data_IF_519024792696
#
_entry.id   IF_519024792696
#
_cell.length_a   1.000
_cell.length_b   1.000
_cell.length_c   1.000
_cell.angle_alpha   90.00
_cell.angle_beta   90.00
_cell.angle_gamma   90.00
#
_symmetry.space_group_name_H-M   'P 1'
#
loop_
_entity.id
_entity.type
_entity.pdbx_description
1 polymer ?
#
# COMPACT_ATOMS: atom_id res chain seq x y z
N UNK A 1 -36.88 198.94 -7.33
CA UNK A 1 -35.96 198.97 -6.46
C UNK A 1 -36.75 199.69 -4.98
N UNK A 2 -37.13 198.35 -4.73
CA UNK A 2 -38.46 197.84 -3.70
C UNK A 2 -38.57 196.48 -3.37
N UNK A 3 -38.44 195.83 -1.52
CA UNK A 3 -38.20 195.24 -1.92
C UNK A 3 -39.74 193.99 -1.39
N UNK A 4 -40.41 193.43 -2.63
CA UNK A 4 -41.28 192.79 -2.02
C UNK A 4 -41.39 191.48 -1.40
N UNK A 5 -41.74 192.11 0.34
CA UNK A 5 -41.60 190.71 1.00
C UNK A 5 -42.95 189.89 0.81
N UNK A 6 -42.80 188.56 0.88
CA UNK A 6 -43.97 187.50 0.54
C UNK A 6 -44.66 187.34 0.96
N UNK A 7 -46.37 187.36 0.47
CA UNK A 7 -47.33 187.63 1.57
C UNK A 7 -47.75 186.78 2.34
N UNK A 8 -48.22 186.91 3.53
CA UNK A 8 -48.49 185.89 4.43
C UNK A 8 -49.17 184.43 4.08
N UNK A 9 -50.02 183.76 2.82
CA UNK A 9 -50.08 182.92 2.07
C UNK A 9 -49.05 182.24 1.77
N UNK A 10 -48.06 182.64 1.13
CA UNK A 10 -46.92 182.22 0.32
C UNK A 10 -46.11 181.36 1.60
N UNK A 11 -45.94 182.37 2.55
CA UNK A 11 -45.41 181.03 4.20
C UNK A 11 -46.15 180.25 4.23
N UNK A 12 -47.61 180.43 4.74
CA UNK A 12 -48.46 179.12 4.60
C UNK A 12 -48.27 178.03 3.72
N UNK A 13 -48.21 178.46 2.59
CA UNK A 13 -48.12 177.41 1.55
C UNK A 13 -47.08 176.14 1.57
N UNK A 14 -46.02 176.95 2.19
CA UNK A 14 -44.09 176.47 2.18
C UNK A 14 -44.31 175.76 3.53
N UNK A 15 -45.09 175.95 4.50
CA UNK A 15 -44.85 175.28 5.61
C UNK A 15 -45.62 174.11 5.05
N UNK A 16 -47.20 174.52 5.01
CA UNK A 16 -48.36 172.74 4.73
C UNK A 16 -47.31 172.31 3.27
N UNK A 17 -46.12 172.49 2.62
CA UNK A 17 -45.59 171.82 1.39
C UNK A 17 -44.49 170.80 2.49
N UNK A 18 -43.74 171.40 3.87
CA UNK A 18 -42.87 170.94 4.60
C UNK A 18 -43.37 169.59 5.51
N UNK A 19 -45.05 170.37 5.77
CA UNK A 19 -45.27 169.33 6.40
C UNK A 19 -46.05 167.80 5.75
N UNK A 20 -46.46 168.07 4.32
CA UNK A 20 -46.95 167.05 3.73
C UNK A 20 -45.19 166.30 3.02
N UNK A 21 -44.20 167.22 2.91
CA UNK A 21 -42.85 165.61 2.74
C UNK A 21 -42.97 165.18 4.27
N UNK A 22 -42.75 165.77 5.14
CA UNK A 22 -42.73 165.41 6.78
C UNK A 22 -43.46 163.78 6.91
N UNK A 23 -44.58 164.31 6.46
CA UNK A 23 -45.81 163.22 6.59
C UNK A 23 -45.42 161.95 5.79
N UNK A 24 -44.97 162.10 4.38
CA UNK A 24 -44.65 161.22 3.07
C UNK A 24 -43.41 160.36 3.68
N UNK A 25 -42.30 161.00 4.29
CA UNK A 25 -40.98 160.27 4.85
C UNK A 25 -41.48 159.68 6.19
N UNK A 26 -42.33 160.11 6.79
CA UNK A 26 -43.07 159.46 8.19
C UNK A 26 -43.73 158.10 7.77
N UNK A 27 -44.62 158.26 6.69
CA UNK A 27 -45.95 157.25 5.78
C UNK A 27 -44.73 156.20 5.27
N UNK A 28 -43.67 156.55 4.70
CA UNK A 28 -42.31 155.83 4.21
C UNK A 28 -41.24 155.06 5.20
N UNK A 29 -41.61 155.55 6.32
CA UNK A 29 -40.44 154.80 7.94
C UNK A 29 -41.68 153.79 8.10
N UNK A 30 -42.73 154.30 8.31
CA UNK A 30 -43.32 153.45 8.67
C UNK A 30 -43.95 152.02 7.89
N UNK A 31 -44.06 152.29 6.49
CA UNK A 31 -44.06 151.15 5.81
C UNK A 31 -42.72 150.11 5.75
N UNK A 32 -41.75 150.68 5.96
CA UNK A 32 -40.41 150.27 6.06
C UNK A 32 -40.61 149.30 7.24
N UNK A 33 -41.24 149.96 8.15
CA UNK A 33 -41.05 149.19 9.67
C UNK A 33 -41.75 148.16 9.72
N UNK A 34 -43.17 148.59 8.95
CA UNK A 34 -44.47 147.12 8.94
C UNK A 34 -43.60 146.02 7.95
N UNK A 35 -42.86 146.27 6.95
CA UNK A 35 -42.12 144.93 5.93
C UNK A 35 -41.01 144.56 6.96
N UNK A 36 -39.63 145.00 7.42
CA UNK A 36 -39.10 144.56 8.71
C UNK A 36 -39.61 144.08 9.09
N UNK A 37 -40.57 144.29 10.53
CA UNK A 37 -41.26 143.12 11.21
C UNK A 37 -42.24 142.29 10.58
N UNK A 38 -42.64 142.42 9.67
CA UNK A 38 -43.13 141.13 8.77
C UNK A 38 -41.93 140.14 7.95
N UNK A 39 -40.66 140.37 8.00
CA UNK A 39 -39.59 139.95 7.36
C UNK A 39 -39.08 138.93 8.79
N UNK A 40 -38.96 139.87 9.70
CA UNK A 40 -38.78 139.30 11.15
C UNK A 40 -39.50 138.32 11.75
N UNK A 41 -40.67 138.67 11.73
CA UNK A 41 -42.47 137.29 11.71
C UNK A 41 -41.44 136.19 10.89
N UNK A 42 -41.73 136.29 9.57
CA UNK A 42 -41.22 135.22 8.78
C UNK A 42 -39.62 134.50 9.11
N UNK A 43 -38.94 135.25 9.51
CA UNK A 43 -37.39 134.40 10.31
C UNK A 43 -37.61 133.92 11.40
N UNK A 44 -38.15 134.22 12.14
CA UNK A 44 -38.47 133.74 13.58
C UNK A 44 -39.66 132.36 12.86
N UNK A 45 -40.40 132.63 12.17
CA UNK A 45 -41.25 130.86 11.47
C UNK A 45 -40.12 130.27 11.58
N UNK A 46 -39.19 130.60 10.11
CA UNK A 46 -38.39 129.56 9.69
C UNK A 46 -37.49 129.44 10.62
N UNK A 47 -36.90 130.18 11.77
CA UNK A 47 -35.98 129.52 12.65
C UNK A 47 -36.91 128.18 13.82
N UNK A 48 -38.32 128.78 14.04
CA UNK A 48 -38.81 127.62 15.35
C UNK A 48 -38.83 126.41 13.87
N UNK A 49 -38.76 126.64 12.56
CA UNK A 49 -39.31 125.32 11.92
C UNK A 49 -37.66 124.29 11.66
N UNK A 50 -36.71 125.07 11.72
CA UNK A 50 -35.35 124.76 12.00
C UNK A 50 -34.81 123.86 13.04
N UNK A 51 -35.31 124.73 14.16
CA UNK A 51 -35.73 124.17 15.96
C UNK A 51 -36.11 122.76 15.64
N UNK A 52 -36.89 122.55 15.31
CA UNK A 52 -38.12 121.42 15.25
C UNK A 52 -37.35 120.31 14.41
N UNK A 53 -36.86 120.62 13.47
CA UNK A 53 -36.05 119.64 12.49
C UNK A 53 -35.11 119.62 13.42
N UNK A 54 -34.04 120.11 13.82
CA UNK A 54 -33.14 119.80 14.63
C UNK A 54 -33.46 119.04 15.88
N UNK A 55 -34.33 119.45 16.67
CA UNK A 55 -35.00 118.03 17.63
C UNK A 55 -35.38 117.07 17.33
N UNK A 56 -35.99 117.29 15.91
CA UNK A 56 -36.38 115.19 15.50
C UNK A 56 -35.08 114.61 15.19
N UNK A 57 -34.00 115.17 14.51
CA UNK A 57 -32.92 114.60 13.85
C UNK A 57 -31.95 114.09 15.53
N UNK A 58 -31.90 115.11 16.39
CA UNK A 58 -31.12 114.77 17.89
C UNK A 58 -32.07 113.61 18.65
N UNK A 59 -33.33 113.67 18.27
CA UNK A 59 -34.20 112.16 18.70
C UNK A 59 -33.56 111.09 17.98
N UNK A 60 -33.93 110.79 16.54
CA UNK A 60 -33.30 109.95 16.10
C UNK A 60 -31.47 109.64 16.13
N UNK A 61 -31.08 110.41 16.57
CA UNK A 61 -29.35 110.12 16.84
C UNK A 61 -29.42 109.45 17.81
N UNK A 62 -30.09 109.90 19.08
CA UNK A 62 -30.37 109.64 20.90
C UNK A 62 -31.04 107.98 20.40
N UNK A 63 -31.90 107.99 19.68
CA UNK A 63 -32.28 106.31 19.62
C UNK A 63 -31.49 105.26 18.80
N UNK A 64 -30.76 105.89 17.70
CA UNK A 64 -29.82 105.21 17.21
C UNK A 64 -28.65 104.73 18.16
N UNK A 65 -28.03 105.64 19.19
CA UNK A 65 -26.96 106.25 19.88
C UNK A 65 -26.94 104.46 20.77
N UNK A 66 -28.88 104.67 21.51
CA UNK A 66 -28.73 103.89 22.48
C UNK A 66 -28.85 102.14 21.87
N UNK A 67 -29.22 102.17 20.64
CA UNK A 67 -29.39 100.94 19.61
C UNK A 67 -28.37 100.46 19.69
N UNK A 68 -27.28 101.11 19.27
CA UNK A 68 -25.39 100.60 19.35
C UNK A 68 -25.06 100.38 20.43
N UNK A 69 -25.64 100.86 21.93
CA UNK A 69 -25.10 100.64 23.31
C UNK A 69 -25.75 99.19 23.51
N UNK A 70 -26.98 98.66 23.03
CA UNK A 70 -27.38 97.41 23.40
C UNK A 70 -27.02 96.43 22.47
N UNK A 71 -26.25 96.77 21.57
CA UNK A 71 -25.51 95.43 20.28
C UNK A 71 -24.08 95.80 20.99
N UNK A 72 -23.66 96.52 21.47
CA UNK A 72 -21.95 96.47 21.71
C UNK A 72 -21.72 95.43 22.80
N UNK A 73 -22.38 95.02 23.90
CA UNK A 73 -22.36 93.99 25.02
C UNK A 73 -22.33 92.57 24.11
N UNK A 74 -23.70 92.46 23.24
CA UNK A 74 -23.37 91.35 22.79
C UNK A 74 -22.48 90.55 21.65
N UNK A 75 -22.14 91.60 20.94
CA UNK A 75 -21.06 91.87 20.17
C UNK A 75 -19.79 91.32 20.85
N UNK A 76 -19.66 91.50 22.21
CA UNK A 76 -18.43 91.24 22.77
C UNK A 76 -18.86 90.07 23.81
N UNK A 77 -19.59 89.08 23.84
CA UNK A 77 -20.38 88.14 23.99
C UNK A 77 -19.90 87.43 23.21
N UNK A 78 -20.66 87.31 22.14
CA UNK A 78 -20.00 86.09 20.37
C UNK A 78 -19.01 86.17 20.46
N UNK A 79 -18.15 87.43 20.69
CA UNK A 79 -16.71 87.17 20.16
C UNK A 79 -15.77 86.30 20.96
N UNK A 80 -16.48 86.64 22.89
CA UNK A 80 -15.90 85.80 23.27
C UNK A 80 -16.19 84.48 23.73
N UNK A 81 -17.61 84.20 22.85
CA UNK A 81 -18.06 82.68 22.94
C UNK A 81 -17.38 81.55 21.66
N UNK A 82 -16.95 82.78 20.93
CA UNK A 82 -16.53 82.58 19.62
C UNK A 82 -15.08 81.84 20.28
N UNK A 83 -14.07 82.65 20.49
CA UNK A 83 -12.57 82.27 20.95
C UNK A 83 -12.85 81.01 22.24
N UNK A 84 -13.81 80.82 22.64
CA UNK A 84 -13.84 79.60 23.46
C UNK A 84 -13.87 78.49 22.81
N UNK A 85 -14.46 78.62 21.86
CA UNK A 85 -14.73 77.16 20.85
C UNK A 85 -13.68 76.95 19.76
N UNK A 86 -13.27 78.40 19.22
CA UNK A 86 -12.25 77.61 18.10
C UNK A 86 -10.96 76.89 18.81
N UNK A 87 -10.61 76.63 20.41
CA UNK A 87 -9.52 75.78 20.71
C UNK A 87 -10.80 74.24 21.08
N UNK A 88 -12.14 74.28 21.17
CA UNK A 88 -12.58 73.07 21.44
C UNK A 88 -12.80 72.35 19.69
N UNK A 89 -13.01 73.08 18.53
CA UNK A 89 -13.27 72.77 17.04
C UNK A 89 -11.67 72.41 16.85
N UNK A 90 -10.35 72.75 17.40
CA UNK A 90 -9.10 72.59 17.06
C UNK A 90 -9.11 71.35 17.80
N UNK A 91 -9.60 70.83 18.79
CA UNK A 91 -9.19 69.65 19.49
C UNK A 91 -9.73 68.35 19.04
N UNK A 92 -11.60 68.84 18.63
CA UNK A 92 -11.93 67.83 18.11
C UNK A 92 -11.71 67.08 16.67
N UNK A 93 -10.84 68.41 16.00
CA UNK A 93 -10.31 67.91 14.59
C UNK A 93 -9.10 67.12 14.69
N UNK A 94 -8.01 67.38 16.19
CA UNK A 94 -7.13 66.43 16.31
C UNK A 94 -7.25 64.97 16.47
N UNK A 95 -8.58 65.00 17.52
CA UNK A 95 -8.77 63.67 17.73
C UNK A 95 -9.75 63.34 16.33
N UNK A 96 -10.61 63.43 15.86
CA UNK A 96 -10.76 63.07 15.07
C UNK A 96 -9.63 62.30 14.11
N UNK A 97 -8.76 62.74 13.56
CA UNK A 97 -7.81 62.31 12.63
C UNK A 97 -6.86 61.58 13.78
N UNK A 98 -6.62 61.46 14.99
CA UNK A 98 -6.07 60.37 15.74
C UNK A 98 -7.16 59.02 15.68
N UNK A 99 -8.50 58.97 15.81
CA UNK A 99 -9.49 58.21 15.68
C UNK A 99 -9.28 57.50 13.65
N UNK A 100 -8.89 58.24 13.03
CA UNK A 100 -8.87 57.89 11.74
C UNK A 100 -7.63 56.98 11.53
N UNK A 101 -6.84 57.37 12.04
CA UNK A 101 -5.34 56.87 11.85
C UNK A 101 -5.64 55.16 13.05
N UNK A 102 -6.19 55.27 13.98
CA UNK A 102 -6.50 53.88 14.62
C UNK A 102 -7.41 52.78 14.02
N UNK A 103 -8.58 53.54 13.45
CA UNK A 103 -9.25 53.11 12.25
C UNK A 103 -8.36 51.91 11.39
N UNK A 104 -7.72 52.64 10.35
CA UNK A 104 -6.53 52.24 9.29
C UNK A 104 -5.72 51.09 10.11
N UNK A 105 -5.39 51.62 11.17
CA UNK A 105 -4.54 50.38 11.90
C UNK A 105 -5.31 48.93 12.32
N UNK A 106 -6.43 49.49 12.93
CA UNK A 106 -7.07 48.07 13.03
C UNK A 106 -7.97 47.33 11.69
N UNK A 107 -8.36 47.70 10.77
CA UNK A 107 -8.73 47.34 9.42
C UNK A 107 -7.28 46.75 8.90
N UNK A 108 -6.42 47.13 9.05
CA UNK A 108 -5.01 46.35 8.45
C UNK A 108 -4.51 45.26 9.47
N UNK A 109 -4.60 44.88 10.74
CA UNK A 109 -4.55 43.77 11.74
C UNK A 109 -6.02 43.54 11.32
N UNK A 110 -7.11 43.58 10.97
CA UNK A 110 -8.54 42.64 10.84
C UNK A 110 -7.94 41.86 9.45
N UNK A 111 -7.18 42.31 8.42
CA UNK A 111 -6.91 41.76 6.86
C UNK A 111 -5.71 41.07 7.78
N UNK A 112 -4.74 41.35 8.02
CA UNK A 112 -3.51 40.62 8.70
C UNK A 112 -4.35 38.92 9.19
N UNK A 113 -5.09 39.21 10.11
CA UNK A 113 -5.77 38.14 10.52
C UNK A 113 -6.67 37.34 9.74
N UNK A 114 -7.69 37.47 9.05
CA UNK A 114 -8.50 36.85 8.06
C UNK A 114 -6.80 36.13 7.30
N UNK A 115 -6.21 36.69 6.62
CA UNK A 115 -4.94 36.19 6.13
C UNK A 115 -4.78 34.70 6.63
N UNK A 116 -4.15 35.07 8.15
CA UNK A 116 -3.60 34.16 9.05
C UNK A 116 -4.61 33.15 9.40
N UNK A 117 -6.28 33.18 10.01
CA UNK A 117 -6.87 32.39 9.74
C UNK A 117 -7.14 31.47 8.56
N UNK A 118 -7.05 31.90 7.69
CA UNK A 118 -6.82 31.33 6.03
C UNK A 118 -5.67 30.57 6.12
N UNK A 119 -4.46 31.39 6.28
CA UNK A 119 -3.82 29.85 5.84
C UNK A 119 -3.40 28.80 7.44
N UNK A 120 -3.84 28.89 8.50
CA UNK A 120 -4.05 28.08 9.47
C UNK A 120 -5.09 26.78 9.15
N UNK A 121 -6.42 27.67 8.78
CA UNK A 121 -6.95 26.67 7.80
C UNK A 121 -6.54 25.69 6.17
N UNK A 122 -5.17 26.48 5.88
CA UNK A 122 -4.59 25.06 4.88
C UNK A 122 -3.71 24.20 5.52
N UNK A 123 -2.99 24.28 6.50
CA UNK A 123 -1.98 24.10 7.34
C UNK A 123 -2.99 22.88 8.07
N UNK A 124 -4.59 22.71 8.30
CA UNK A 124 -5.18 21.75 8.89
C UNK A 124 -5.91 21.10 7.96
N UNK A 125 -5.73 21.08 7.31
CA UNK A 125 -6.30 20.10 6.02
C UNK A 125 -5.22 19.55 5.57
N UNK A 126 -3.63 20.37 5.20
CA UNK A 126 -2.85 19.23 5.28
C UNK A 126 -2.00 18.20 6.30
N UNK A 127 -2.28 19.08 7.57
CA UNK A 127 -2.37 17.84 8.58
C UNK A 127 -3.02 16.66 8.81
N UNK A 128 -4.50 16.99 8.08
CA UNK A 128 -5.90 16.09 7.90
C UNK A 128 -5.16 15.21 6.83
N UNK A 129 -4.83 15.18 5.64
CA UNK A 129 -4.03 14.67 4.88
C UNK A 129 -3.13 13.71 5.13
N UNK A 130 -1.86 14.26 5.69
CA UNK A 130 -1.31 13.93 6.50
C UNK A 130 -1.50 12.90 7.05
N UNK A 131 -2.32 12.57 8.33
CA UNK A 131 -3.14 11.97 9.06
C UNK A 131 -3.45 10.97 8.46
N UNK A 132 -4.51 10.94 7.65
CA UNK A 132 -5.15 9.66 6.29
C UNK A 132 -4.13 8.75 5.98
N UNK A 133 -2.68 10.03 5.06
CA UNK A 133 -1.35 8.92 4.75
C UNK A 133 -0.24 8.03 6.18
N UNK A 134 -0.32 8.77 7.09
CA UNK A 134 0.01 8.00 8.25
C UNK A 134 -1.11 6.56 8.49
N UNK A 135 -2.44 6.60 8.44
CA UNK A 135 -3.37 5.59 8.80
C UNK A 135 -3.18 4.75 7.77
N UNK A 136 -2.51 4.92 6.03
CA UNK A 136 -2.47 4.27 4.90
C UNK A 136 -1.63 3.08 5.22
N UNK A 137 -0.07 3.89 5.94
CA UNK A 137 1.13 3.47 5.85
C UNK A 137 0.98 2.48 6.75
N UNK A 138 0.18 2.45 8.44
CA UNK A 138 -0.18 1.59 9.56
C UNK A 138 -0.72 0.50 8.88
N UNK A 139 -1.52 0.74 8.34
CA UNK A 139 -2.51 -0.15 7.43
C UNK A 139 -1.88 -1.56 6.81
N UNK A 140 -0.56 -0.84 6.17
CA UNK A 140 0.47 -1.83 4.92
C UNK A 140 1.06 -2.05 5.55
N UNK A 141 1.59 -0.98 6.55
CA UNK A 141 2.49 -1.95 7.44
C UNK A 141 2.18 -3.29 8.25
N UNK A 142 0.63 -3.11 8.53
CA UNK A 142 0.83 -4.36 9.82
C UNK A 142 0.32 -5.35 8.52
N UNK A 143 -0.31 -5.27 7.33
CA UNK A 143 -0.35 -6.00 6.26
C UNK A 143 1.01 -6.87 5.79
N UNK A 144 2.20 -5.95 5.84
CA UNK A 144 3.46 -6.68 5.60
C UNK A 144 3.86 -7.54 6.93
N UNK A 145 3.56 -7.18 8.01
CA UNK A 145 3.64 -7.85 8.88
C UNK A 145 3.38 -9.16 9.35
N UNK A 146 2.19 -9.17 8.56
CA UNK A 146 1.02 -10.40 8.63
C UNK A 146 1.52 -11.41 7.44
N UNK A 147 1.78 -11.12 5.96
CA UNK A 147 2.66 -11.51 5.17
C UNK A 147 4.19 -11.97 5.28
N UNK A 148 4.68 -11.12 6.39
CA UNK A 148 6.17 -11.40 6.80
C UNK A 148 6.13 -12.96 7.66
N UNK A 149 5.18 -12.99 8.79
CA UNK A 149 5.00 -14.01 9.56
C UNK A 149 4.08 -15.71 9.37
N UNK A 150 3.40 -14.80 7.77
CA UNK A 150 3.06 -16.16 7.17
C UNK A 150 4.40 -16.90 6.09
N UNK A 151 4.76 -16.11 5.64
CA UNK A 151 6.53 -16.35 4.87
C UNK A 151 7.04 -17.21 5.75
N UNK A 152 7.76 -16.29 6.79
CA UNK A 152 8.12 -17.33 8.13
C UNK A 152 8.09 -18.70 8.76
N UNK A 153 6.19 -18.54 8.80
CA UNK A 153 5.94 -20.04 9.05
C UNK A 153 6.08 -21.14 7.53
N UNK A 154 6.02 -20.26 6.30
CA UNK A 154 6.01 -21.25 5.24
C UNK A 154 7.65 -21.58 5.02
N UNK A 155 8.48 -20.76 5.63
CA UNK A 155 9.75 -21.13 5.78
C UNK A 155 9.88 -22.08 6.49
N UNK A 156 9.64 -22.39 7.85
CA UNK A 156 9.93 -23.04 8.77
C UNK A 156 8.99 -24.45 8.31
N UNK A 157 7.81 -24.45 7.63
CA UNK A 157 7.35 -25.69 7.17
C UNK A 157 8.04 -26.46 6.21
N UNK A 158 8.64 -25.19 5.60
CA UNK A 158 9.72 -25.92 4.08
C UNK A 158 10.80 -26.66 4.42
N UNK A 159 11.44 -26.00 5.52
CA UNK A 159 12.53 -26.51 5.96
C UNK A 159 12.19 -27.91 7.10
N UNK A 160 10.91 -28.20 7.84
CA UNK A 160 10.94 -29.24 8.46
C UNK A 160 10.61 -30.35 7.20
N UNK A 161 9.98 -29.89 6.50
CA UNK A 161 9.59 -31.08 5.43
C UNK A 161 11.05 -30.99 4.10
N UNK A 162 12.18 -29.95 4.43
CA UNK A 162 13.41 -30.61 3.65
C UNK A 162 14.00 -31.35 4.70
N UNK A 163 14.17 -31.16 6.13
CA UNK A 163 15.01 -32.26 7.03
C UNK A 163 14.42 -33.46 6.56
N UNK A 164 12.51 -34.25 6.46
CA UNK A 164 12.10 -35.35 6.53
C UNK A 164 12.31 -35.80 5.43
N UNK A 165 12.73 -35.04 4.15
CA UNK A 165 12.90 -35.54 2.51
C UNK A 165 14.38 -36.09 3.05
N UNK A 166 15.59 -35.06 3.31
CA UNK A 166 16.96 -35.32 3.88
C UNK A 166 17.05 -36.90 4.39
N UNK A 167 16.15 -37.14 5.44
CA UNK A 167 15.85 -38.62 6.41
C UNK A 167 15.19 -39.47 5.70
N UNK A 168 14.85 -39.39 4.48
CA UNK A 168 13.92 -40.48 3.45
C UNK A 168 15.11 -40.70 2.25
N UNK A 169 15.46 -39.23 1.92
CA UNK A 169 16.69 -39.62 0.87
C UNK A 169 17.90 -40.85 1.46
N UNK A 170 18.35 -40.40 2.51
CA UNK A 170 19.33 -41.21 3.47
C UNK A 170 18.72 -42.75 3.10
N UNK A 171 17.52 -43.06 3.91
CA UNK A 171 16.74 -44.13 4.21
C UNK A 171 17.04 -44.93 2.33
N UNK A 172 16.19 -44.35 1.42
CA UNK A 172 16.38 -44.48 0.20
C UNK A 172 17.95 -44.87 -0.62
N UNK A 173 18.63 -44.01 -0.30
CA UNK A 173 20.59 -44.53 -0.58
C UNK A 173 20.30 -45.75 0.57
N UNK A 174 20.66 -45.96 1.83
CA UNK A 174 20.61 -47.34 2.41
C UNK A 174 19.62 -48.61 1.80
N UNK A 175 18.76 -48.03 1.11
CA UNK A 175 17.55 -49.23 0.41
C UNK A 175 18.09 -49.57 -0.50
N UNK A 176 18.65 -48.61 -1.76
CA UNK A 176 19.25 -48.86 -2.72
C UNK A 176 20.51 -49.67 -2.81
N UNK A 177 21.38 -49.44 -1.83
CA UNK A 177 22.35 -49.97 -1.37
C UNK A 177 21.96 -51.82 -1.17
N UNK A 178 20.99 -51.55 -0.57
CA UNK A 178 21.00 -53.20 -0.07
C UNK A 178 20.26 -53.55 -1.15
N UNK A 179 19.56 -53.55 -2.06
CA UNK A 179 18.74 -53.96 -3.38
C UNK A 179 20.27 -53.76 -4.58
N UNK A 180 21.16 -53.27 -4.40
CA UNK A 180 22.08 -53.59 -5.42
C UNK A 180 23.15 -54.56 -4.41
N UNK A 181 22.62 -55.12 -3.45
CA UNK A 181 23.64 -56.10 -2.71
C UNK A 181 25.35 -55.24 -2.34
N UNK A 182 25.08 -54.45 -2.24
CA UNK A 182 25.87 -53.33 -1.43
C UNK A 182 25.96 -52.95 -0.06
N UNK A 183 26.27 -53.50 0.92
CA UNK A 183 26.14 -53.13 2.19
C UNK A 183 26.36 -51.59 2.56
N UNK A 184 25.13 -50.88 3.09
CA UNK A 184 25.29 -49.56 3.71
C UNK A 184 26.03 -49.58 4.70
N UNK A 185 26.26 -48.35 5.45
CA UNK A 185 27.38 -48.22 6.45
C UNK A 185 26.82 -48.09 7.88
N UNK A 186 25.00 -48.04 7.44
CA UNK A 186 24.34 -47.78 8.81
C UNK A 186 23.96 -49.32 9.57
N UNK A 187 24.24 -50.31 8.46
CA UNK A 187 24.15 -51.62 9.39
C UNK A 187 24.93 -52.90 9.67
N UNK A 188 24.56 -53.48 10.46
CA UNK A 188 25.72 -54.48 10.57
C UNK A 188 26.00 -55.98 9.33
N UNK A 189 27.05 -56.32 9.78
CA UNK A 189 27.04 -57.53 8.61
C UNK A 189 26.09 -58.60 9.04
N UNK A 190 25.59 -58.76 10.10
CA UNK A 190 24.54 -59.90 10.48
C UNK A 190 22.92 -59.51 9.71
N UNK A 191 22.89 -58.08 10.11
CA UNK A 191 21.75 -57.24 9.51
C UNK A 191 21.42 -57.06 8.22
N UNK A 192 22.61 -57.25 7.79
CA UNK A 192 22.46 -56.76 6.07
C UNK A 192 22.27 -58.30 5.24
N UNK A 193 22.93 -59.28 6.06
CA UNK A 193 22.49 -60.73 5.51
C UNK A 193 21.15 -60.93 5.96
N UNK A 194 20.64 -60.82 7.20
CA UNK A 194 19.06 -61.11 7.52
C UNK A 194 18.20 -60.28 6.30
N UNK A 195 18.58 -58.79 6.14
CA UNK A 195 17.36 -58.47 5.10
C UNK A 195 17.39 -59.03 3.75
N UNK A 196 18.24 -59.46 3.28
CA UNK A 196 18.53 -60.42 2.08
C UNK A 196 16.97 -61.37 1.61
N UNK A 197 17.28 -61.83 3.25
CA UNK A 197 16.24 -63.28 3.17
C UNK A 197 15.16 -63.24 2.93
N UNK A 198 14.39 -61.76 3.24
CA UNK A 198 12.98 -61.83 3.68
C UNK A 198 12.33 -61.16 2.59
N UNK A 199 11.60 -62.02 1.90
CA UNK A 199 10.53 -61.90 0.80
C UNK A 199 9.82 -61.17 0.93
N UNK A 200 8.95 -60.81 2.29
CA UNK A 200 7.97 -60.02 2.64
C UNK A 200 7.83 -58.90 3.04
N UNK A 201 9.04 -58.22 2.23
CA UNK A 201 9.00 -56.39 2.61
C UNK A 201 8.82 -56.33 0.84
N UNK A 202 9.17 -57.09 -0.18
CA UNK A 202 9.12 -56.72 -1.17
C UNK A 202 7.36 -56.42 -1.79
N UNK A 203 6.44 -57.05 -1.64
CA UNK A 203 4.78 -57.14 -1.37
C UNK A 203 4.25 -55.83 -0.93
N UNK A 204 4.95 -55.60 0.52
CA UNK A 204 4.49 -54.60 1.53
C UNK A 204 4.83 -53.34 0.61
N UNK A 205 5.99 -53.17 0.19
CA UNK A 205 6.30 -51.91 -0.88
C UNK A 205 5.33 -51.63 -2.21
N UNK A 206 4.98 -52.94 -2.90
CA UNK A 206 4.22 -52.51 -3.66
C UNK A 206 3.13 -52.05 -3.59
N UNK A 207 2.43 -52.53 -2.27
CA UNK A 207 1.23 -52.10 -1.99
C UNK A 207 1.20 -50.73 -1.89
N UNK A 208 2.13 -50.32 -0.75
CA UNK A 208 2.57 -48.84 -0.53
C UNK A 208 2.26 -47.94 -2.17
N UNK A 209 3.34 -48.06 -2.52
CA UNK A 209 2.79 -47.82 -3.98
C UNK A 209 2.08 -47.49 -5.24
N UNK A 210 1.56 -48.74 -5.00
CA UNK A 210 0.36 -48.90 -5.83
C UNK A 210 -0.94 -47.73 -5.15
N UNK A 211 -1.06 -47.62 -3.45
CA UNK A 211 -1.89 -47.08 -2.60
C UNK A 211 -1.47 -45.22 -3.07
N UNK A 212 -0.18 -44.71 -3.49
CA UNK A 212 0.11 -43.73 -3.80
C UNK A 212 -0.36 -43.33 -5.20
N UNK A 213 0.50 -43.82 -5.99
CA UNK A 213 -0.36 -44.14 -7.09
C UNK A 213 -1.80 -43.55 -7.50
N UNK A 214 -2.62 -44.43 -6.49
CA UNK A 214 -4.21 -44.48 -6.54
C UNK A 214 -4.63 -42.98 -5.68
N UNK A 215 -4.09 -42.73 -4.90
CA UNK A 215 -4.07 -41.29 -3.89
C UNK A 215 -3.65 -39.93 -5.41
N UNK A 216 -3.05 -40.07 -5.96
CA UNK A 216 -2.75 -39.29 -6.95
C UNK A 216 -3.71 -39.17 -7.98
N UNK A 217 -3.98 -40.31 -8.65
CA UNK A 217 -5.36 -40.37 -9.47
C UNK A 217 -6.14 -40.12 -9.10
N UNK A 218 -6.93 -39.72 -7.84
CA UNK A 218 -8.30 -39.75 -6.70
C UNK A 218 -8.28 -38.05 -6.71
N UNK A 219 -7.11 -37.76 -6.40
CA UNK A 219 -6.80 -36.10 -6.25
C UNK A 219 -6.87 -35.35 -7.65
N UNK A 220 -5.96 -36.20 -8.64
CA UNK A 220 -5.82 -34.89 -9.98
C UNK A 220 -7.69 -35.22 -10.59
N UNK A 221 -8.23 -36.54 -10.22
CA UNK A 221 -10.27 -36.51 -10.55
C UNK A 221 -10.93 -35.47 -10.27
N UNK A 222 -10.51 -35.10 -8.86
CA UNK A 222 -11.47 -34.28 -7.71
C UNK A 222 -10.70 -32.37 -8.35
N UNK A 223 -9.84 -32.48 -8.54
CA UNK A 223 -9.18 -31.22 -8.71
C UNK A 223 -9.66 -30.95 -10.40
N UNK A 224 -9.90 -32.08 -11.98
CA UNK A 224 -10.37 -31.82 -12.62
C UNK A 224 -12.21 -31.60 -12.70
N UNK A 225 -12.36 -32.31 -11.48
CA UNK A 225 -14.41 -31.63 -11.43
C UNK A 225 -14.29 -30.33 -11.29
N UNK A 226 -13.48 -29.97 -9.97
CA UNK A 226 -13.34 -28.36 -9.70
C UNK A 226 -13.31 -27.61 -11.02
N UNK A 227 -12.08 -27.65 -11.95
CA UNK A 227 -12.13 -27.27 -12.90
C UNK A 227 -13.50 -27.12 -14.15
N UNK A 228 -13.91 -28.25 -14.02
CA UNK A 228 -14.77 -28.02 -14.73
C UNK A 228 -16.28 -27.43 -14.37
N UNK A 229 -16.43 -27.37 -12.62
CA UNK A 229 -17.18 -26.77 -12.37
C UNK A 229 -17.43 -25.13 -12.43
N UNK A 230 -15.62 -24.69 -12.08
CA UNK A 230 -15.62 -23.62 -12.26
C UNK A 230 -15.53 -22.77 -13.65
N UNK A 231 -15.37 -23.67 -14.93
CA UNK A 231 -15.42 -23.11 -16.34
C UNK A 231 -16.94 -22.80 -16.78
N UNK A 232 -17.87 -24.01 -16.07
CA UNK A 232 -19.41 -23.61 -15.95
C UNK A 232 -20.28 -22.82 -15.66
N UNK A 233 -19.16 -21.86 -14.32
CA UNK A 233 -19.49 -20.65 -13.46
C UNK A 233 -18.97 -19.80 -14.25
N UNK A 234 -18.02 -20.04 -14.87
CA UNK A 234 -17.67 -18.73 -15.70
C UNK A 234 -18.25 -18.21 -17.18
N UNK A 235 -18.38 -19.46 -18.11
CA UNK A 235 -19.65 -19.65 -18.70
C UNK A 235 -20.68 -18.66 -18.52
N UNK A 236 -21.43 -18.87 -17.01
CA UNK A 236 -22.44 -17.94 -16.65
C UNK A 236 -22.41 -16.77 -16.66
N UNK A 237 -21.16 -16.74 -15.88
CA UNK A 237 -20.92 -15.12 -15.19
C UNK A 237 -20.74 -14.43 -16.92
N UNK A 238 -20.28 -15.15 -17.76
CA UNK A 238 -19.71 -14.36 -18.90
C UNK A 238 -21.08 -13.88 -20.13
N UNK A 239 -22.15 -14.73 -19.81
CA UNK A 239 -23.17 -14.97 -20.33
C UNK A 239 -24.02 -13.43 -19.46
N UNK A 240 -24.42 -13.85 -18.21
CA UNK A 240 -24.78 -12.51 -17.45
C UNK A 240 -24.04 -11.59 -18.02
N UNK A 241 -22.69 -11.13 -17.78
CA UNK A 241 -22.23 -10.05 -18.54
C UNK A 241 -22.79 -9.60 -19.69
N UNK A 242 -22.42 -10.28 -20.66
CA UNK A 242 -23.42 -10.20 -21.83
C UNK A 242 -25.11 -9.82 -21.70
N UNK A 243 -25.30 -9.78 -20.97
CA UNK A 243 -27.33 -9.49 -21.00
C UNK A 243 -27.14 -8.10 -20.19
N UNK A 244 -26.47 -7.93 -19.59
CA UNK A 244 -26.24 -6.47 -19.02
C UNK A 244 -25.51 -5.54 -19.82
N UNK A 245 -24.87 -5.99 -20.41
CA UNK A 245 -24.41 -5.14 -21.56
C UNK A 245 -25.18 -4.36 -23.14
N UNK A 246 -25.85 -5.61 -23.31
CA UNK A 246 -27.22 -5.77 -23.72
C UNK A 246 -28.06 -4.46 -23.53
N UNK A 247 -28.48 -4.88 -22.32
CA UNK A 247 -29.65 -3.62 -21.36
C UNK A 247 -28.97 -2.69 -21.24
N UNK A 248 -27.69 -2.15 -20.98
CA UNK A 248 -27.69 -1.29 -20.68
C UNK A 248 -27.76 -0.24 -22.36
N UNK A 249 -26.47 -1.43 -23.17
CA UNK A 249 -26.87 0.14 -24.42
C UNK A 249 -28.34 0.27 -24.75
N UNK A 250 -29.39 -1.14 -24.79
CA UNK A 250 -30.87 -0.48 -25.00
C UNK A 250 -31.43 0.65 -24.27
N UNK A 251 -31.01 0.73 -22.66
CA UNK A 251 -31.63 2.06 -22.10
C UNK A 251 -31.01 3.27 -22.38
N UNK A 252 -29.67 3.14 -23.04
CA UNK A 252 -28.68 4.31 -23.07
C UNK A 252 -29.72 4.68 -24.84
N UNK A 253 -29.76 4.05 -25.43
CA UNK A 253 -30.84 4.18 -26.48
C UNK A 253 -31.92 4.86 -26.32
N UNK A 254 -32.31 4.66 -25.17
CA UNK A 254 -33.53 4.98 -25.05
C UNK A 254 -33.98 6.46 -24.13
N UNK A 255 -32.52 6.65 -23.72
CA UNK A 255 -32.39 7.82 -22.87
C UNK A 255 -32.37 9.02 -24.25
N UNK A 256 -31.70 8.90 -25.36
CA UNK A 256 -31.59 9.85 -26.54
C UNK A 256 -32.81 10.51 -27.13
N UNK A 257 -34.17 9.27 -26.32
CA UNK A 257 -35.51 9.35 -27.01
C UNK A 257 -36.52 10.29 -26.24
N UNK A 258 -36.32 9.86 -24.88
CA UNK A 258 -37.22 9.90 -23.76
C UNK A 258 -37.40 11.10 -22.42
N UNK A 259 -38.69 11.58 -22.05
CA UNK A 259 -38.88 13.08 -21.09
C UNK A 259 -38.81 12.09 -19.76
N UNK A 260 -37.59 11.49 -19.33
CA UNK A 260 -37.59 10.44 -17.98
C UNK A 260 -35.56 10.36 -18.06
N UNK A 261 -35.03 11.38 -18.36
CA UNK A 261 -33.44 11.00 -18.15
C UNK A 261 -32.88 10.46 -17.23
N UNK A 262 -33.38 11.18 -15.60
CA UNK A 262 -32.55 11.06 -14.48
C UNK A 262 -32.91 9.46 -13.80
N UNK A 263 -34.03 8.80 -14.50
CA UNK A 263 -34.31 7.54 -13.78
C UNK A 263 -33.62 6.57 -14.71
N UNK A 264 -33.89 6.89 -16.31
CA UNK A 264 -33.02 5.55 -16.56
C UNK A 264 -31.39 5.70 -16.53
N UNK A 265 -30.89 7.16 -16.43
CA UNK A 265 -29.55 7.06 -16.15
C UNK A 265 -28.95 6.61 -15.05
N UNK A 266 -29.92 6.69 -13.42
CA UNK A 266 -29.47 5.47 -12.34
C UNK A 266 -29.71 4.30 -12.63
N UNK A 267 -30.98 3.75 -13.40
CA UNK A 267 -30.48 2.57 -13.86
C UNK A 267 -29.42 1.79 -14.41
N UNK A 268 -29.01 2.81 -15.21
CA UNK A 268 -27.71 2.48 -15.82
C UNK A 268 -26.36 2.47 -15.06
N UNK A 269 -26.38 3.67 -14.10
CA UNK A 269 -25.42 3.19 -13.11
C UNK A 269 -25.47 2.62 -12.62
N UNK A 270 -26.38 2.18 -11.93
CA UNK A 270 -26.84 0.38 -11.18
C UNK A 270 -26.57 -0.36 -11.64
N UNK A 271 -26.88 -0.77 -12.93
CA UNK A 271 -26.28 -1.61 -14.18
C UNK A 271 -25.12 -2.15 -14.24
N UNK A 272 -24.16 -0.66 -14.62
CA UNK A 272 -22.59 -0.50 -14.99
C UNK A 272 -22.05 -0.82 -14.01
N UNK A 273 -22.08 -1.13 -12.19
CA UNK A 273 -21.63 -1.25 -10.95
C UNK A 273 -22.02 -2.55 -10.66
N UNK A 274 -22.98 -3.52 -11.29
CA UNK A 274 -23.58 -4.77 -10.82
C UNK A 274 -22.25 -5.63 -12.43
N UNK A 275 -22.62 -4.79 -13.38
CA UNK A 275 -21.52 -5.55 -14.48
C UNK A 275 -20.05 -5.54 -14.02
N UNK A 276 -19.30 -4.21 -13.23
CA UNK A 276 -17.91 -4.34 -12.97
C UNK A 276 -18.07 -5.40 -11.79
N UNK A 277 -18.46 -5.35 -10.63
CA UNK A 277 -18.57 -6.87 -9.39
C UNK A 277 -18.81 -7.90 -10.56
N UNK A 278 -19.08 -7.91 -11.64
CA UNK A 278 -19.34 -9.60 -11.98
C UNK A 278 -17.99 -9.79 -12.52
N UNK A 279 -17.24 -8.67 -13.06
CA UNK A 279 -16.17 -8.52 -14.17
C UNK A 279 -15.30 -9.28 -12.86
N UNK A 280 -15.25 -8.65 -11.68
CA UNK A 280 -13.98 -8.81 -10.39
C UNK A 280 -14.46 -10.21 -9.96
N UNK A 281 -15.63 -10.87 -9.62
CA UNK A 281 -15.83 -12.19 -9.83
C UNK A 281 -15.71 -13.20 -10.53
N UNK A 282 -15.18 -12.86 -12.22
CA UNK A 282 -14.74 -13.40 -13.11
C UNK A 282 -13.26 -13.65 -13.47
N UNK A 283 -12.69 -12.45 -12.80
CA UNK A 283 -11.24 -12.55 -12.93
C UNK A 283 -11.14 -13.76 -11.51
N UNK A 284 -11.17 -13.26 -10.75
CA UNK A 284 -11.34 -14.53 -9.31
C UNK A 284 -11.20 -15.84 -9.63
N UNK A 285 -12.47 -15.90 -10.05
CA UNK A 285 -12.88 -17.31 -10.81
C UNK A 285 -11.37 -17.70 -12.22
N UNK A 286 -11.17 -16.79 -13.24
CA UNK A 286 -9.97 -17.41 -13.99
C UNK A 286 -8.47 -17.43 -13.00
N UNK A 287 -8.24 -16.40 -12.08
CA UNK A 287 -7.20 -16.82 -11.21
C UNK A 287 -7.16 -18.48 -10.85
N UNK A 288 -8.16 -18.35 -9.83
CA UNK A 288 -7.80 -19.71 -9.32
C UNK A 288 -8.07 -21.18 -10.36
N UNK A 289 -9.00 -21.00 -11.40
CA UNK A 289 -8.65 -22.24 -12.47
C UNK A 289 -7.29 -22.11 -12.95
N UNK A 290 -6.50 -21.17 -13.34
CA UNK A 290 -5.39 -21.00 -13.14
C UNK A 290 -4.37 -21.45 -12.32
N UNK A 291 -4.38 -21.49 -11.14
CA UNK A 291 -3.51 -22.32 -10.10
C UNK A 291 -4.15 -23.77 -10.08
N UNK A 292 -5.63 -24.05 -9.67
CA UNK A 292 -5.84 -25.13 -10.36
C UNK A 292 -4.92 -26.30 -11.26
N UNK A 293 -4.95 -25.67 -12.28
CA UNK A 293 -4.91 -26.37 -14.30
C UNK A 293 -2.88 -26.15 -13.31
N UNK A 294 -2.43 -25.60 -13.07
CA UNK A 294 -0.76 -25.54 -12.44
C UNK A 294 -0.63 -26.93 -11.74
N UNK A 295 -1.42 -26.77 -10.56
CA UNK A 295 -1.24 -28.07 -9.41
C UNK A 295 -1.41 -29.55 -10.61
N UNK A 296 -2.88 -29.19 -11.18
CA UNK A 296 -3.05 -30.65 -11.89
C UNK A 296 -1.21 -30.66 -13.03
N UNK A 297 -0.85 -29.75 -13.25
CA UNK A 297 0.75 -30.00 -14.35
C UNK A 297 1.59 -30.61 -13.19
N UNK A 298 1.59 -30.52 -11.75
CA UNK A 298 3.03 -30.80 -11.10
C UNK A 298 2.33 -32.36 -10.63
N UNK A 299 1.43 -32.30 -10.42
CA UNK A 299 0.99 -33.98 -9.73
C UNK A 299 1.10 -34.99 -10.56
N UNK A 300 1.20 -34.03 -12.06
CA UNK A 300 0.76 -35.22 -13.23
C UNK A 300 1.96 -35.83 -13.64
N UNK A 301 3.24 -34.64 -13.23
CA UNK A 301 4.52 -34.83 -13.47
C UNK A 301 5.06 -35.98 -12.55
N UNK A 302 4.77 -35.84 -11.29
CA UNK A 302 5.11 -36.56 -9.70
C UNK A 302 4.48 -38.31 -10.06
N UNK A 303 3.02 -38.45 -10.79
CA UNK A 303 2.44 -39.13 -10.91
C UNK A 303 3.26 -40.13 -12.06
N UNK A 304 3.98 -39.41 -13.25
CA UNK A 304 4.68 -40.05 -14.23
C UNK A 304 6.18 -40.70 -13.41
N UNK A 305 6.61 -39.83 -12.83
CA UNK A 305 8.03 -40.18 -12.23
C UNK A 305 7.75 -41.50 -11.24
N UNK A 306 6.68 -41.67 -10.44
CA UNK A 306 6.55 -42.50 -9.43
C UNK A 306 6.15 -43.95 -10.37
N UNK A 307 5.24 -43.66 -11.24
CA UNK A 307 4.70 -44.72 -12.67
C UNK A 307 6.39 -45.49 -12.90
N UNK A 308 7.56 -44.60 -13.62
CA UNK A 308 8.22 -44.87 -13.86
C UNK A 308 9.40 -45.95 -12.59
N UNK A 309 9.39 -45.08 -11.76
CA UNK A 309 9.85 -45.59 -10.28
C UNK A 309 9.39 -47.13 -10.07
N UNK A 310 8.62 -46.86 -9.74
CA UNK A 310 7.59 -48.75 -9.80
C UNK A 310 7.45 -49.40 -11.17
N UNK A 311 8.15 -48.78 -12.15
CA UNK A 311 8.16 -49.73 -13.25
C UNK A 311 9.57 -50.31 -13.31
N UNK A 312 10.70 -49.70 -13.18
CA UNK A 312 11.93 -50.20 -12.73
C UNK A 312 12.33 -50.60 -11.18
N UNK A 313 11.69 -50.49 -10.43
CA UNK A 313 11.47 -52.25 -9.04
C UNK A 313 11.17 -52.82 -9.15
N UNK A 314 10.20 -53.02 -10.18
CA UNK A 314 8.96 -54.48 -11.04
C UNK A 314 10.29 -55.30 -11.77
N UNK A 315 11.24 -54.67 -12.64
CA UNK A 315 12.21 -55.29 -13.06
C UNK A 315 13.29 -55.28 -12.42
N UNK A 316 13.66 -54.75 -11.55
CA UNK A 316 14.88 -54.87 -10.81
C UNK A 316 14.58 -56.57 -9.90
N UNK A 317 13.10 -55.87 -9.09
CA UNK A 317 12.40 -57.84 -8.16
C UNK A 317 12.65 -59.12 -9.28
N UNK A 318 12.18 -58.91 -11.09
CA UNK A 318 12.15 -59.30 -11.59
C UNK A 318 14.20 -60.57 -12.08
N UNK A 319 14.70 -59.56 -12.10
CA UNK A 319 16.22 -59.87 -12.46
C UNK A 319 16.92 -60.60 -10.99
N UNK A 320 15.89 -59.97 -9.61
CA UNK A 320 16.77 -60.23 -8.55
C UNK A 320 16.23 -62.15 -8.31
N UNK A 321 15.37 -62.19 -8.83
CA UNK A 321 13.98 -63.54 -8.59
C UNK A 321 15.10 -64.78 -9.78
N UNK A 322 15.36 -64.17 -10.51
CA UNK A 322 16.12 -64.68 -11.55
C UNK A 322 17.33 -65.48 -10.64
N UNK A 323 17.96 -63.80 -10.41
CA UNK A 323 19.64 -64.43 -9.88
C UNK A 323 19.38 -65.23 -8.92
N UNK A 324 18.14 -65.62 -7.90
CA UNK A 324 18.01 -66.11 -6.86
C UNK A 324 18.05 -67.57 -7.37
N UNK A 325 16.71 -67.95 -8.35
CA UNK A 325 17.23 -69.51 -9.18
C UNK A 325 18.66 -70.15 -9.61
N UNK A 326 19.12 -68.96 -10.19
CA UNK A 326 20.93 -69.32 -10.24
C UNK A 326 21.59 -69.65 -9.73
N UNK A 327 21.36 -69.07 -8.25
CA UNK A 327 21.84 -69.50 -7.10
C UNK A 327 22.11 -70.83 -6.63
N UNK A 328 20.60 -70.94 -6.26
CA UNK A 328 19.77 -72.36 -5.67
C UNK A 328 20.31 -73.36 -6.81
N UNK A 329 20.67 -73.49 -8.15
CA UNK A 329 21.17 -73.94 -9.00
C UNK A 329 22.54 -74.00 -8.77
N UNK A 330 23.51 -73.34 -8.37
CA UNK A 330 24.85 -73.58 -8.33
C UNK A 330 24.77 -74.63 -6.51
N UNK A 331 24.43 -73.79 -5.64
CA UNK A 331 24.59 -74.25 -4.37
C UNK A 331 23.93 -75.73 -4.38
N UNK A 332 22.75 -76.59 -5.61
CA UNK A 332 23.10 -77.85 -5.68
C UNK A 332 23.89 -78.52 -6.26
N UNK A 333 25.02 -77.68 -7.44
CA UNK A 333 26.09 -78.57 -8.64
C UNK A 333 27.36 -78.30 -7.36
N UNK A 334 27.14 -77.45 -6.07
CA UNK A 334 28.38 -77.21 -4.87
C UNK A 334 27.74 -78.77 -3.97
N UNK A 335 26.96 -79.35 -3.41
CA UNK A 335 26.36 -80.48 -2.95
C UNK A 335 26.65 -81.56 -3.79
N UNK A 336 26.31 -81.69 -5.41
CA UNK A 336 26.95 -82.44 -6.32
C UNK A 336 28.50 -82.84 -6.08
N UNK A 337 28.99 -81.78 -6.33
CA UNK A 337 30.19 -81.86 -6.20
C UNK A 337 31.01 -82.49 -4.66
N UNK A 338 31.11 -82.14 -3.77
CA UNK A 338 30.72 -82.84 -2.49
C UNK A 338 30.62 -84.27 -2.17
N UNK A 339 29.36 -84.46 -2.86
CA UNK A 339 28.93 -85.91 -2.74
C UNK A 339 29.97 -86.66 -3.64
N UNK A 340 30.67 -85.93 -5.00
CA UNK A 340 31.44 -86.82 -5.74
C UNK A 340 32.83 -86.86 -5.42
N UNK A 341 33.40 -85.67 -4.55
CA UNK A 341 34.54 -85.84 -4.04
C UNK A 341 34.38 -86.77 -2.84
N UNK A 342 33.88 -86.92 -1.97
CA UNK A 342 33.36 -88.06 -0.70
C UNK A 342 33.74 -89.05 -1.70
N UNK A 343 32.98 -90.13 -2.74
CA UNK A 343 33.15 -91.31 -3.67
C UNK A 343 34.30 -91.03 -4.05
N UNK A 344 35.06 -90.26 -4.52
CA UNK A 344 36.73 -90.33 -5.34
C UNK A 344 37.41 -90.59 -3.74
N UNK A 345 37.05 -89.99 -2.59
CA UNK A 345 38.09 -90.64 -0.91
C UNK A 345 37.81 -91.96 -0.97
N UNK A 346 36.52 -92.56 -1.35
CA UNK A 346 35.89 -93.85 -1.58
C UNK A 346 36.95 -94.70 -1.92
N UNK A 347 36.97 -94.16 -3.02
CA UNK A 347 37.52 -94.92 -4.23
C UNK A 347 39.01 -95.10 -4.15
N UNK A 348 39.94 -93.99 -3.61
CA UNK A 348 41.30 -94.20 -3.38
C UNK A 348 41.51 -94.96 -2.23
N UNK A 349 40.50 -94.84 -1.13
CA UNK A 349 40.74 -96.05 0.39
C UNK A 349 40.72 -97.25 -0.02
N UNK A 350 39.73 -97.57 -1.48
CA UNK A 350 39.67 -98.78 -2.01
C UNK A 350 40.84 -99.63 -2.75
N UNK A 351 41.26 -98.63 -3.56
CA UNK A 351 42.67 -98.67 -4.58
C UNK A 351 43.59 -99.16 -3.47
N UNK A 352 44.04 -98.27 -2.46
CA UNK A 352 44.88 -98.16 -1.71
C UNK A 352 44.92 -100.25 -0.78
N UNK A 353 43.76 -99.78 -0.52
CA UNK A 353 43.88 -101.47 0.00
C UNK A 353 43.70 -102.45 -0.76
N UNK A 354 43.60 -101.92 -2.26
CA UNK A 354 43.80 -103.07 -3.60
C UNK A 354 45.44 -103.57 -3.75
N UNK A 355 45.73 -102.29 -3.56
CA UNK A 355 47.27 -102.43 -3.56
C UNK A 355 47.96 -103.32 -2.74
N UNK A 356 47.51 -102.58 -1.08
CA UNK A 356 47.76 -103.48 -0.12
C UNK A 356 47.44 -104.90 -0.38
N UNK A 357 46.65 -105.81 -0.78
CA UNK A 357 46.41 -106.94 -1.16
C UNK A 357 47.12 -107.32 -2.13
N UNK A 358 47.76 -106.78 -3.55
CA UNK A 358 48.47 -107.42 -4.07
C UNK A 358 49.77 -107.41 -4.09
N UNK A 359 50.69 -106.51 -2.70
CA UNK A 359 51.74 -106.54 -2.19
C UNK A 359 51.64 -107.69 -1.69
N UNK A 360 50.74 -107.93 -0.83
CA UNK A 360 50.64 -109.34 0.01
C UNK A 360 51.19 -110.27 -0.78
N UNK A 361 49.66 -110.66 -1.65
CA UNK A 361 49.85 -111.50 -3.01
C UNK A 361 51.12 -111.65 -3.94
N UNK A 362 52.28 -110.82 -4.02
CA UNK A 362 53.06 -110.90 -4.28
C UNK A 362 53.87 -111.40 -3.33
N UNK A 363 53.97 -110.99 -2.15
CA UNK A 363 55.14 -111.67 -1.22
C UNK A 363 54.78 -113.31 -0.63
N UNK A 364 53.67 -113.42 -1.12
CA UNK A 364 52.97 -114.55 -0.89
C UNK A 364 53.70 -115.44 -2.31
N UNK A 365 53.57 -115.10 -3.14
CA UNK A 365 54.06 -115.69 -4.82
C UNK A 365 55.57 -115.80 -4.67
N UNK A 366 56.31 -114.70 -4.07
CA UNK A 366 57.65 -114.87 -3.56
C UNK A 366 57.99 -116.04 -2.51
N UNK A 367 57.55 -116.23 -1.56
CA UNK A 367 57.62 -117.20 -0.72
C UNK A 367 57.65 -118.46 -1.30
N UNK A 368 56.25 -118.30 -2.02
CA UNK A 368 56.29 -119.91 -2.74
C UNK A 368 57.19 -120.51 -3.64
N UNK A 369 58.18 -119.45 -4.26
CA UNK A 369 58.86 -119.48 -5.22
C UNK A 369 59.83 -120.01 -4.47
N UNK A 370 60.61 -119.34 -3.44
CA UNK A 370 61.58 -119.57 -2.44
C UNK A 370 61.54 -121.19 -2.22
N UNK A 371 60.08 -121.32 -1.52
CA UNK A 371 59.72 -122.71 -0.52
C UNK A 371 59.92 -124.13 -1.70
N UNK A 372 59.85 -123.57 -2.89
CA UNK A 372 59.67 -124.53 -3.58
C UNK A 372 61.10 -125.22 -4.60
N UNK A 373 62.15 -123.54 -4.81
CA UNK A 373 63.33 -123.50 -4.75
C UNK A 373 64.10 -124.44 -3.57
N UNK A 374 63.41 -124.20 -2.62
CA UNK A 374 64.24 -124.70 -1.61
C UNK A 374 63.50 -126.53 -1.49
N UNK A 375 62.40 -126.83 -1.89
CA UNK A 375 62.43 -128.28 -1.73
C UNK A 375 62.65 -129.01 -3.13
N UNK A 376 63.04 -128.18 -4.43
CA UNK A 376 63.37 -129.02 -5.27
C UNK A 376 65.21 -129.37 -4.75
N UNK A 377 66.14 -127.84 -4.55
CA UNK A 377 67.32 -128.42 -3.39
C UNK A 377 66.87 -129.55 -2.49
N UNK A 378 66.38 -129.49 -1.93
CA UNK A 378 66.07 -130.44 -0.83
C UNK A 378 65.59 -132.35 -1.50
N UNK A 379 64.78 -132.07 -3.10
CA UNK A 379 64.73 -133.06 -3.61
C UNK A 379 66.04 -133.44 -4.20
N UNK A 380 66.65 -132.53 -4.91
CA UNK A 380 68.30 -132.96 -5.43
C UNK A 380 69.19 -133.74 -4.47
N UNK A 381 68.93 -132.93 -3.28
CA UNK A 381 70.14 -133.26 -2.22
C UNK A 381 69.73 -135.02 -2.00
N UNK A 382 68.85 -135.11 -2.11
CA UNK A 382 67.81 -137.14 -1.31
C UNK A 382 68.56 -137.64 -3.04
N UNK A 383 68.28 -137.24 -4.16
CA UNK A 383 68.39 -137.94 -5.17
C UNK A 383 69.83 -138.34 -5.03
N UNK A 384 71.03 -137.05 -4.81
CA UNK A 384 72.15 -137.50 -4.85
C UNK A 384 72.92 -138.41 -3.70
N UNK A 385 72.27 -138.06 -2.57
CA UNK A 385 72.07 -139.08 -1.47
C UNK A 385 71.89 -140.80 -1.58
N UNK A 386 70.51 -140.48 -2.12
CA UNK A 386 70.05 -141.66 -3.07
C UNK A 386 71.33 -143.01 -3.70
N UNK A 387 71.60 -141.55 -5.10
CA UNK A 387 72.77 -142.14 -5.74
C UNK A 387 73.65 -142.66 -5.07
N UNK A 388 74.50 -142.05 -4.20
CA UNK A 388 75.98 -142.48 -3.28
C UNK A 388 75.38 -143.53 -2.27
N UNK A 389 73.66 -143.70 -1.75
CA UNK A 389 73.83 -144.73 -1.03
C UNK A 389 73.87 -146.29 -2.20
N UNK A 390 72.98 -146.24 -3.36
CA UNK A 390 73.42 -146.93 -3.97
C UNK A 390 74.74 -147.41 -4.94
N UNK A 391 75.78 -146.32 -5.12
CA UNK A 391 76.97 -146.14 -5.31
C UNK A 391 77.77 -147.36 -4.31
N UNK A 392 77.44 -146.62 -2.42
CA UNK A 392 77.88 -147.44 -1.53
C UNK A 392 77.28 -149.17 -1.73
N UNK A 393 76.33 -149.05 -2.30
CA UNK A 393 75.51 -150.18 -2.26
C UNK A 393 76.30 -151.49 -3.39
N UNK A 394 76.38 -150.93 -4.16
CA UNK A 394 77.26 -151.64 -5.95
C UNK A 394 78.88 -151.72 -5.25
N UNK A 395 79.25 -151.09 -4.03
CA UNK A 395 80.44 -151.25 -3.74
C UNK A 395 80.58 -152.49 -2.57
N UNK A 396 79.58 -152.85 -2.23
CA UNK A 396 79.29 -153.69 -1.01
C UNK A 396 79.08 -155.08 -1.08
N UNK A 397 78.72 -155.31 -2.47
CA UNK A 397 78.62 -157.02 -2.76
C UNK A 397 79.94 -156.88 -4.03
N UNK A 398 80.61 -158.47 -3.23
CA UNK A 398 81.95 -158.91 -4.18
C UNK A 398 81.79 -158.90 -5.51
#
# INVERSE_FOLDING_TARGET
MTLTKMSQKEKKRQEVLGYANRLSALLSAKKRLSILEADIWKNFKELEYIQHKIDQKSKKLEETISAIKTIEPKLSEAKKRLNSVEPEKEALENEYLRLQDIQKNLDKKKLDLEENRDHIALLLDDISKAGENIRLLENTNQSIIANSAEADNLVNSNRAKLIHLQDEIEVNINTRKLMEGIKPDSIGNEEFRALQINDENVEAYQAEATDIINRMKDEMAAMTSRISEISSLEAGVIGKIKSLESKIEALKKDISTAKGKEELLSEIEALVKNRKDLTLKLETCRKKKSLLTSEITEIKGELTKETEFKQTCLKNIDRLTMRKKEMENIENIDQEMERIKQRIEDMNMETTGNHSFLQILNRICQETKTHNNSLKTRVDTYLAAMDQYFSLLLLSNP
#
